data_IF_672967931627
#
_entry.id   IF_672967931627
#
_cell.length_a   1.000
_cell.length_b   1.000
_cell.length_c   1.000
_cell.angle_alpha   90.00
_cell.angle_beta   90.00
_cell.angle_gamma   90.00
#
_symmetry.space_group_name_H-M   'P 1'
#
loop_
_entity.id
_entity.type
_entity.pdbx_description
1 polymer ?
#
# COMPACT_ATOMS: atom_id res chain seq x y z
N UNK A 1 -68.24 -18.21 -36.03
CA UNK A 1 -66.85 -18.91 -36.37
C UNK A 1 -66.21 -18.76 -37.27
N UNK A 2 -65.53 -17.81 -36.92
CA UNK A 2 -63.62 -18.19 -37.70
C UNK A 2 -62.68 -17.85 -37.36
N UNK A 3 -61.93 -19.15 -36.89
CA UNK A 3 -60.71 -19.36 -36.34
C UNK A 3 -60.02 -18.30 -36.91
N UNK A 4 -59.43 -17.33 -35.73
CA UNK A 4 -58.32 -16.39 -35.83
C UNK A 4 -57.16 -17.08 -35.66
N UNK A 5 -56.64 -18.27 -35.54
CA UNK A 5 -55.25 -18.96 -35.47
C UNK A 5 -54.43 -18.36 -36.83
N UNK A 6 -53.43 -17.69 -35.92
CA UNK A 6 -52.23 -17.77 -36.97
C UNK A 6 -51.68 -19.01 -38.04
N UNK A 7 -51.33 -18.85 -38.89
CA UNK A 7 -51.34 -20.14 -40.02
C UNK A 7 -50.04 -20.40 -39.82
N UNK A 8 -49.67 -21.62 -39.47
CA UNK A 8 -48.19 -21.99 -39.46
C UNK A 8 -47.33 -21.50 -40.50
N UNK A 9 -48.03 -20.80 -41.40
CA UNK A 9 -47.14 -20.05 -43.12
C UNK A 9 -47.02 -19.19 -42.64
N UNK A 10 -47.86 -17.96 -42.13
CA UNK A 10 -48.19 -17.04 -41.66
C UNK A 10 -46.81 -16.47 -40.44
N UNK A 11 -45.99 -17.53 -40.15
CA UNK A 11 -45.05 -17.70 -38.95
C UNK A 11 -44.10 -17.56 -40.51
N UNK A 12 -43.65 -16.54 -40.99
CA UNK A 12 -42.16 -15.85 -41.77
C UNK A 12 -41.30 -16.12 -40.69
N UNK A 13 -40.30 -17.59 -40.46
CA UNK A 13 -39.17 -17.70 -40.02
C UNK A 13 -38.05 -16.56 -40.81
N UNK A 14 -38.27 -15.39 -40.27
CA UNK A 14 -37.46 -14.25 -40.46
C UNK A 14 -35.59 -14.78 -39.83
N UNK A 15 -35.58 -15.78 -40.94
CA UNK A 15 -34.19 -16.22 -40.91
C UNK A 15 -32.72 -15.12 -41.63
N UNK A 16 -33.79 -14.25 -42.30
CA UNK A 16 -32.50 -13.30 -42.15
C UNK A 16 -32.51 -12.00 -41.58
N UNK A 17 -34.04 -11.77 -40.16
CA UNK A 17 -33.57 -11.02 -39.56
C UNK A 17 -32.73 -11.18 -38.57
N UNK A 18 -32.58 -13.36 -38.14
CA UNK A 18 -32.37 -13.83 -36.78
C UNK A 18 -30.59 -13.79 -37.33
N UNK A 19 -30.33 -13.49 -38.92
CA UNK A 19 -29.25 -13.95 -39.33
C UNK A 19 -28.66 -12.54 -39.29
N UNK A 20 -28.71 -11.45 -39.34
CA UNK A 20 -28.89 -9.95 -39.42
C UNK A 20 -28.45 -9.58 -38.07
N UNK A 21 -29.39 -9.99 -36.55
CA UNK A 21 -29.22 -9.66 -35.56
C UNK A 21 -27.63 -10.60 -35.10
N UNK A 22 -27.69 -11.47 -35.53
CA UNK A 22 -26.60 -12.08 -34.86
C UNK A 22 -26.01 -11.72 -35.48
N UNK A 23 -25.26 -11.33 -37.01
CA UNK A 23 -24.22 -11.00 -37.33
C UNK A 23 -23.73 -8.90 -36.33
N UNK A 24 -24.50 -8.76 -36.25
CA UNK A 24 -24.64 -7.20 -35.37
C UNK A 24 -24.35 -7.88 -33.92
N UNK A 25 -24.45 -8.59 -33.08
CA UNK A 25 -24.00 -9.24 -31.77
C UNK A 25 -23.07 -10.13 -32.19
N UNK A 26 -22.62 -10.70 -32.97
CA UNK A 26 -21.21 -10.92 -33.23
C UNK A 26 -19.75 -9.83 -33.65
N UNK A 27 -20.28 -8.56 -34.03
CA UNK A 27 -19.50 -7.59 -34.75
C UNK A 27 -19.59 -6.89 -33.36
N UNK A 28 -20.47 -6.02 -32.64
CA UNK A 28 -20.33 -5.93 -31.22
C UNK A 28 -19.68 -6.38 -29.95
N UNK A 29 -19.59 -7.92 -30.29
CA UNK A 29 -18.84 -8.31 -28.92
C UNK A 29 -17.04 -8.33 -29.64
N UNK A 30 -17.24 -8.37 -31.11
CA UNK A 30 -15.78 -8.08 -31.47
C UNK A 30 -15.18 -7.31 -31.21
N UNK A 31 -16.08 -5.93 -31.23
CA UNK A 31 -15.92 -4.71 -30.64
C UNK A 31 -15.09 -4.39 -29.43
N UNK A 32 -15.83 -5.20 -28.32
CA UNK A 32 -16.03 -5.40 -27.22
C UNK A 32 -14.47 -6.05 -26.54
N UNK A 33 -14.40 -7.15 -27.56
CA UNK A 33 -12.74 -7.99 -27.31
C UNK A 33 -11.59 -7.19 -28.08
N UNK A 34 -11.83 -6.35 -28.86
CA UNK A 34 -10.79 -5.19 -29.41
C UNK A 34 -10.53 -3.95 -28.26
N UNK A 35 -11.87 -3.23 -27.72
CA UNK A 35 -11.94 -2.98 -26.83
C UNK A 35 -10.99 -2.83 -25.03
N UNK A 36 -11.28 -4.32 -24.79
CA UNK A 36 -10.50 -5.19 -23.61
C UNK A 36 -9.38 -5.10 -23.69
N UNK A 37 -9.02 -5.30 -25.06
CA UNK A 37 -7.59 -5.49 -25.11
C UNK A 37 -6.91 -4.32 -25.18
N UNK A 38 -7.09 -3.09 -26.06
CA UNK A 38 -6.69 -1.87 -25.59
C UNK A 38 -6.55 -1.24 -24.23
N UNK A 39 -7.63 -1.84 -23.55
CA UNK A 39 -8.12 -1.31 -21.88
C UNK A 39 -6.96 -2.19 -21.30
N UNK A 40 -6.98 -3.06 -21.25
CA UNK A 40 -5.92 -4.09 -20.68
C UNK A 40 -4.48 -3.96 -21.17
N UNK A 41 -3.89 -3.72 -22.28
CA UNK A 41 -2.90 -3.36 -22.77
C UNK A 41 -2.79 -1.45 -22.11
N UNK A 42 -2.93 -1.39 -21.72
CA UNK A 42 -3.08 0.63 -21.21
C UNK A 42 -3.19 0.40 -19.62
N UNK A 43 -4.09 -0.11 -19.24
CA UNK A 43 -3.54 -1.09 -17.83
C UNK A 43 -2.50 -1.45 -17.48
N UNK A 44 -1.81 -2.34 -18.39
CA UNK A 44 -0.25 -3.26 -18.11
C UNK A 44 0.35 -2.27 -18.17
N UNK A 45 0.21 -1.39 -19.40
CA UNK A 45 1.05 -0.08 -19.30
C UNK A 45 1.26 1.18 -18.76
N UNK A 46 0.43 0.99 -17.84
CA UNK A 46 0.21 2.35 -16.65
C UNK A 46 0.72 1.11 -14.94
N UNK A 47 0.60 0.12 -15.10
CA UNK A 47 0.90 -1.05 -14.35
C UNK A 47 3.02 -0.90 -14.20
N UNK A 48 3.34 -0.97 -15.22
CA UNK A 48 4.65 -1.81 -15.72
C UNK A 48 5.34 0.38 -16.13
N UNK A 49 4.77 1.22 -16.17
CA UNK A 49 5.25 2.80 -16.25
C UNK A 49 5.03 3.21 -14.64
N UNK A 50 4.58 2.52 -13.75
CA UNK A 50 4.42 2.91 -12.57
C UNK A 50 5.56 2.14 -11.59
N UNK A 51 6.35 1.23 -12.45
CA UNK A 51 7.33 0.25 -12.23
C UNK A 51 8.55 0.54 -13.25
N UNK A 52 9.31 2.00 -13.12
CA UNK A 52 10.45 1.41 -13.56
C UNK A 52 11.48 0.80 -13.36
N UNK A 53 11.96 -0.57 -13.04
CA UNK A 53 12.74 -1.45 -12.59
C UNK A 53 14.18 -0.85 -13.06
N UNK A 54 14.59 0.32 -12.30
CA UNK A 54 15.90 0.38 -12.11
C UNK A 54 15.79 -1.31 -11.28
N UNK A 55 16.90 -1.69 -11.52
CA UNK A 55 17.72 -2.71 -10.66
C UNK A 55 17.96 -2.18 -9.21
N UNK A 56 17.90 -1.25 -8.97
CA UNK A 56 18.99 -0.63 -7.96
C UNK A 56 18.08 -0.61 -6.90
N UNK A 57 18.84 -1.05 -5.66
CA UNK A 57 18.31 -1.62 -4.36
C UNK A 57 17.07 -0.28 -4.09
N UNK A 58 16.05 -0.08 -2.87
CA UNK A 58 15.95 0.73 -2.91
C UNK A 58 16.30 1.05 -1.59
N UNK A 59 16.51 2.77 -1.79
CA UNK A 59 16.67 3.72 -0.75
C UNK A 59 16.96 3.39 0.81
N UNK A 60 15.61 3.00 1.05
CA UNK A 60 15.06 2.58 2.45
C UNK A 60 15.86 0.86 2.38
N UNK A 61 16.73 -0.08 1.92
CA UNK A 61 17.31 -1.01 2.05
C UNK A 61 18.76 -0.87 2.57
N UNK A 62 18.59 -0.91 4.35
CA UNK A 62 19.84 -0.51 5.19
C UNK A 62 21.02 -1.57 4.75
N UNK A 63 20.80 -2.44 4.00
CA UNK A 63 21.66 -3.91 3.67
C UNK A 63 22.45 -3.32 2.02
N UNK A 64 21.76 -2.49 1.91
CA UNK A 64 22.40 -2.30 0.57
C UNK A 64 22.95 -0.60 0.35
N UNK A 65 23.09 0.07 1.44
CA UNK A 65 23.40 1.60 1.97
C UNK A 65 25.05 1.27 1.77
N UNK A 66 25.74 1.90 0.81
CA UNK A 66 27.32 1.52 0.77
C UNK A 66 27.87 2.90 1.40
N UNK A 67 27.30 4.12 0.74
CA UNK A 67 27.84 5.68 1.19
C UNK A 67 27.39 6.00 2.77
N UNK A 68 27.98 5.96 3.78
CA UNK A 68 27.84 6.29 5.02
C UNK A 68 27.06 7.34 5.18
N UNK A 69 27.17 8.86 4.35
CA UNK A 69 26.88 10.14 3.86
C UNK A 69 25.14 9.61 4.17
N UNK A 70 25.12 8.97 2.98
CA UNK A 70 22.95 8.30 2.72
C UNK A 70 22.57 7.61 3.83
N UNK A 71 23.49 6.76 4.44
CA UNK A 71 23.56 5.83 5.30
C UNK A 71 23.00 7.00 6.56
N UNK A 72 23.42 8.27 7.06
CA UNK A 72 23.34 9.20 7.75
C UNK A 72 22.12 10.02 7.69
N UNK A 73 21.75 10.24 6.01
CA UNK A 73 20.50 10.64 6.19
C UNK A 73 19.47 9.98 6.65
N UNK A 74 19.41 8.81 5.88
CA UNK A 74 18.42 7.54 6.18
C UNK A 74 17.94 7.82 7.44
N UNK A 75 19.03 7.78 8.46
CA UNK A 75 19.31 7.57 9.76
C UNK A 75 18.33 9.19 10.74
N UNK A 76 18.57 9.81 10.09
CA UNK A 76 17.84 11.48 10.95
C UNK A 76 16.90 11.41 10.30
N UNK A 77 16.31 11.15 8.65
CA UNK A 77 14.93 11.36 8.68
C UNK A 77 13.69 10.34 9.05
N UNK A 78 14.71 8.81 9.48
CA UNK A 78 13.65 8.14 10.32
C UNK A 78 13.64 8.32 11.49
N UNK A 79 14.52 8.74 12.29
CA UNK A 79 14.54 9.57 13.61
C UNK A 79 13.66 10.59 13.85
N UNK A 80 13.73 11.64 13.01
CA UNK A 80 12.40 12.73 12.84
C UNK A 80 10.98 12.22 12.48
N UNK A 81 11.26 11.05 12.09
CA UNK A 81 9.97 10.23 12.03
C UNK A 81 9.40 9.60 13.19
N UNK A 82 10.04 8.87 13.35
CA UNK A 82 9.20 8.17 14.69
C UNK A 82 8.94 9.21 15.85
N UNK A 83 9.65 10.25 16.01
CA UNK A 83 9.32 11.51 16.84
C UNK A 83 8.29 11.49 17.01
N UNK A 84 8.02 12.16 15.49
CA UNK A 84 6.46 12.52 15.01
C UNK A 84 5.43 11.94 15.24
N UNK A 85 5.59 10.19 15.05
CA UNK A 85 4.67 9.15 15.03
C UNK A 85 4.62 9.06 16.50
N UNK A 86 5.67 9.10 17.22
CA UNK A 86 4.65 9.35 18.94
C UNK A 86 4.47 10.27 19.46
N UNK A 87 4.59 11.26 18.82
CA UNK A 87 4.46 12.62 19.47
C UNK A 87 2.93 12.37 18.59
N UNK A 88 2.10 12.31 17.42
CA UNK A 88 0.85 12.13 16.76
C UNK A 88 -0.14 11.10 17.05
N UNK A 89 0.36 9.84 17.71
CA UNK A 89 -0.18 8.74 17.35
C UNK A 89 0.16 7.84 18.66
N UNK A 90 1.02 8.29 19.09
CA UNK A 90 1.17 7.50 20.77
C UNK A 90 0.99 8.41 22.09
N UNK A 91 0.78 10.29 21.86
CA UNK A 91 1.03 11.26 22.66
C UNK A 91 -0.21 10.26 24.09
N UNK A 92 -1.79 10.13 23.28
CA UNK A 92 -2.69 9.74 24.48
C UNK A 92 -2.56 8.39 24.52
N UNK A 93 -2.03 7.16 24.10
CA UNK A 93 -2.13 6.01 24.05
C UNK A 93 -1.73 5.04 24.90
N UNK A 94 -2.15 4.01 24.81
CA UNK A 94 -1.34 2.79 26.15
C UNK A 94 0.06 2.22 25.11
N UNK A 95 0.85 2.44 24.16
CA UNK A 95 1.94 2.20 23.04
C UNK A 95 2.81 3.57 23.09
N UNK A 96 4.21 3.09 23.44
CA UNK A 96 4.85 4.20 22.25
C UNK A 96 6.47 3.28 22.38
N UNK A 97 6.55 4.17 21.27
CA UNK A 97 7.85 3.19 20.64
C UNK A 97 8.93 3.81 21.83
N UNK A 98 10.04 2.47 22.33
CA UNK A 98 10.89 2.34 23.17
C UNK A 98 11.87 3.43 22.59
N UNK A 99 12.35 4.56 23.68
CA UNK A 99 13.53 4.72 23.47
C UNK A 99 14.70 4.21 22.96
N UNK A 100 15.03 2.80 23.20
CA UNK A 100 16.34 2.07 22.87
C UNK A 100 16.01 1.24 21.31
N UNK A 101 14.38 1.71 19.97
CA UNK A 101 14.59 1.58 18.82
C UNK A 101 15.28 1.08 18.40
N UNK A 102 16.09 1.83 18.10
CA UNK A 102 17.63 2.14 17.33
C UNK A 102 18.14 0.90 17.18
N UNK A 103 18.56 0.13 18.46
CA UNK A 103 19.12 -1.04 18.99
C UNK A 103 18.22 -2.23 18.86
N UNK A 104 17.29 -2.52 18.24
CA UNK A 104 16.68 -3.31 17.41
C UNK A 104 16.66 -3.32 16.09
N UNK A 105 17.93 -4.15 15.39
CA UNK A 105 17.55 -4.41 14.10
C UNK A 105 16.62 -4.77 12.90
N UNK A 106 15.47 -5.22 13.83
CA UNK A 106 14.21 -5.58 13.41
C UNK A 106 13.23 -4.46 13.62
N UNK A 107 13.10 -4.09 14.65
CA UNK A 107 12.37 -2.90 14.21
C UNK A 107 13.38 -1.43 13.63
N UNK A 108 14.11 -1.27 13.63
CA UNK A 108 14.56 -0.40 12.37
C UNK A 108 13.96 -0.49 11.22
N UNK A 109 14.13 -2.46 10.53
CA UNK A 109 13.77 -2.37 9.31
C UNK A 109 11.99 -1.81 9.30
N UNK A 110 11.37 -2.47 10.25
CA UNK A 110 9.96 -2.49 10.21
C UNK A 110 9.53 -0.91 10.18
N UNK A 111 9.97 0.42 11.09
CA UNK A 111 9.75 1.15 10.93
C UNK A 111 10.22 1.32 9.75
N UNK A 112 11.72 1.80 9.10
CA UNK A 112 11.55 2.20 7.95
C UNK A 112 10.76 2.09 6.74
N UNK A 113 10.41 0.31 6.33
CA UNK A 113 9.52 -0.12 5.85
C UNK A 113 8.33 0.56 5.96
N UNK A 114 7.41 1.00 7.52
CA UNK A 114 6.23 1.56 7.60
C UNK A 114 6.43 3.34 7.13
N UNK A 115 7.10 4.00 7.55
CA UNK A 115 7.94 5.27 6.90
C UNK A 115 7.99 5.36 5.41
N UNK A 116 8.80 4.31 4.86
CA UNK A 116 8.27 5.19 3.56
C UNK A 116 7.37 4.23 2.53
N UNK A 117 6.76 3.71 2.96
CA UNK A 117 5.02 3.32 2.57
C UNK A 117 4.08 4.41 3.32
N UNK A 118 4.83 5.02 4.22
CA UNK A 118 3.73 6.54 4.56
C UNK A 118 3.87 8.01 3.95
N UNK A 119 5.03 7.87 3.07
CA UNK A 119 5.91 8.75 2.39
C UNK A 119 5.34 8.47 0.63
N UNK A 120 5.26 7.30 0.79
CA UNK A 120 4.14 6.90 -0.68
C UNK A 120 3.00 6.99 -0.53
N UNK A 121 2.10 6.88 0.15
CA UNK A 121 0.99 7.41 0.65
C UNK A 121 0.32 8.63 0.44
N UNK A 122 1.49 9.62 1.18
CA UNK A 122 1.05 11.12 1.27
C UNK A 122 1.78 11.97 0.22
N UNK A 123 2.46 10.99 -0.50
CA UNK A 123 3.26 11.92 -1.51
C UNK A 123 2.87 12.59 -3.27
N UNK A 124 1.64 11.88 -3.20
CA UNK A 124 0.37 12.12 -4.18
C UNK A 124 -0.32 13.39 -4.29
N UNK A 125 -0.30 13.89 -5.47
CA UNK A 125 -0.49 15.22 -5.20
C UNK A 125 -2.59 15.47 -5.29
N UNK A 126 -2.99 14.42 -6.02
CA UNK A 126 -4.42 14.01 -5.39
C UNK A 126 -5.02 13.15 -4.52
N UNK A 127 -6.02 13.08 -4.52
CA UNK A 127 -6.51 12.27 -3.68
C UNK A 127 -6.54 10.81 -4.28
N UNK A 128 -5.64 10.25 -3.12
CA UNK A 128 -6.02 8.35 -3.49
C UNK A 128 -6.48 7.44 -1.68
N UNK A 129 -6.86 6.47 -2.12
CA UNK A 129 -7.17 5.95 -0.88
C UNK A 129 -5.71 5.25 -0.14
N UNK A 130 -4.87 5.10 -0.63
CA UNK A 130 -3.51 4.58 0.05
C UNK A 130 -2.79 5.32 1.35
N UNK A 131 -3.74 6.23 1.30
CA UNK A 131 -3.01 6.97 2.81
C UNK A 131 -4.40 6.05 4.05
N UNK A 132 -5.31 5.67 3.68
CA UNK A 132 -6.72 5.20 4.48
C UNK A 132 -6.13 3.36 4.55
N UNK A 133 -5.78 2.96 3.44
CA UNK A 133 -5.06 1.60 3.54
C UNK A 133 -3.69 1.52 4.55
N UNK A 134 -2.76 2.61 4.48
CA UNK A 134 -1.26 2.77 5.03
C UNK A 134 -1.98 2.41 6.41
N UNK A 135 -3.08 3.10 7.10
CA UNK A 135 -3.60 3.49 8.70
C UNK A 135 -4.14 2.09 9.00
N UNK A 136 -5.22 1.11 7.71
CA UNK A 136 -6.11 -0.25 7.83
C UNK A 136 -4.95 -1.08 7.58
N UNK A 137 -3.92 -1.38 7.06
CA UNK A 137 -3.45 -2.55 6.87
C UNK A 137 -1.98 -2.35 7.63
N UNK A 138 -1.48 -1.23 7.16
CA UNK A 138 0.07 -1.06 7.65
C UNK A 138 0.29 -0.88 9.02
N UNK A 139 0.27 0.41 9.13
CA UNK A 139 0.33 0.15 10.70
C UNK A 139 -0.11 -0.33 11.83
N UNK A 140 -1.31 -0.86 11.74
CA UNK A 140 -2.00 -1.55 12.97
C UNK A 140 -0.91 -2.93 13.18
N UNK A 141 -0.95 -3.51 11.82
CA UNK A 141 0.19 -4.35 11.66
C UNK A 141 1.48 -4.50 11.95
N UNK A 142 1.72 -3.64 11.82
CA UNK A 142 3.48 -3.54 12.02
C UNK A 142 3.34 -2.91 14.02
N UNK A 143 2.39 -2.04 14.26
CA UNK A 143 2.45 -1.65 15.39
C UNK A 143 2.16 -2.99 16.47
N UNK A 144 1.70 -3.75 16.04
CA UNK A 144 1.95 -5.43 16.93
C UNK A 144 2.67 -6.02 16.48
N UNK A 145 3.76 -6.18 15.17
CA UNK A 145 4.79 -6.76 15.19
C UNK A 145 5.99 -5.88 16.83
N UNK A 146 6.04 -4.25 16.49
CA UNK A 146 6.74 -3.34 17.19
C UNK A 146 7.08 -3.53 18.99
N UNK A 147 5.13 -3.88 19.15
CA UNK A 147 5.24 -4.75 20.53
C UNK A 147 6.10 -5.63 21.13
N UNK A 148 5.90 -6.78 19.80
CA UNK A 148 7.03 -8.28 20.11
C UNK A 148 8.13 -7.58 20.35
N UNK A 149 8.66 -7.13 19.03
CA UNK A 149 10.54 -6.45 19.12
C UNK A 149 10.96 -5.81 20.93
N UNK A 150 9.36 -5.29 21.31
CA UNK A 150 9.78 -4.58 22.63
C UNK A 150 9.90 -5.25 23.78
N UNK A 151 9.24 -6.48 23.59
CA UNK A 151 8.84 -7.36 24.57
C UNK A 151 10.20 -7.62 25.61
N UNK A 152 11.17 -7.83 25.53
CA UNK A 152 12.46 -8.21 26.25
C UNK A 152 12.52 -6.97 27.29
N UNK A 153 12.87 -5.91 26.38
CA UNK A 153 13.61 -5.00 26.70
C UNK A 153 12.36 -4.03 28.29
N UNK A 154 10.82 -4.31 27.52
CA UNK A 154 9.47 -3.73 28.91
C UNK A 154 9.73 -5.14 30.20
N UNK A 155 10.51 -6.26 29.90
CA UNK A 155 10.39 -7.02 31.08
C UNK A 155 11.52 -6.89 31.42
N UNK A 156 12.87 -5.86 31.18
CA UNK A 156 13.50 -5.81 32.26
C UNK A 156 15.10 -6.46 31.36
N UNK A 157 14.94 -7.59 30.77
CA UNK A 157 16.19 -8.46 31.00
C UNK A 157 17.55 -7.48 30.50
N UNK A 158 17.96 -7.09 31.25
CA UNK A 158 19.63 -6.71 31.19
C UNK A 158 20.14 -6.06 30.08
N UNK A 159 19.56 -5.06 29.00
CA UNK A 159 20.51 -4.28 27.82
C UNK A 159 19.73 -3.31 27.75
N UNK A 160 18.70 -2.99 28.19
CA UNK A 160 17.71 -1.54 27.88
C UNK A 160 17.53 -0.64 29.31
N UNK A 161 18.17 -1.31 30.25
CA UNK A 161 17.91 -0.47 31.58
C UNK A 161 18.28 1.14 31.70
N UNK A 162 19.26 1.62 30.95
CA UNK A 162 19.94 2.99 31.40
C UNK A 162 19.56 4.11 30.64
N UNK A 163 18.66 3.87 29.25
CA UNK A 163 18.01 4.89 28.02
C UNK A 163 17.17 5.04 28.09
N UNK A 164 16.02 4.00 28.08
CA UNK A 164 14.58 4.29 28.44
C UNK A 164 14.01 5.19 29.12
N UNK A 165 14.65 5.37 30.47
CA UNK A 165 13.83 6.51 31.60
C UNK A 165 14.21 7.41 31.43
N UNK A 166 15.71 8.41 30.86
CA UNK A 166 15.84 9.82 30.56
C UNK A 166 15.53 10.48 29.65
N UNK A 167 14.52 10.06 28.68
CA UNK A 167 14.35 10.96 27.32
C UNK A 167 13.04 11.13 27.50
N UNK A 168 12.03 10.66 28.74
CA UNK A 168 10.91 10.78 28.82
C UNK A 168 10.53 12.49 29.81
N UNK A 169 12.10 12.91 30.65
CA UNK A 169 11.72 14.16 31.01
C UNK A 169 12.86 15.49 29.92
N UNK A 170 13.51 14.63 28.68
CA UNK A 170 14.27 15.93 28.27
C UNK A 170 13.68 16.68 27.11
N UNK A 171 12.48 16.23 26.52
CA UNK A 171 11.60 16.72 25.50
C UNK A 171 11.26 17.47 25.72
N UNK A 172 10.15 18.57 26.78
CA UNK A 172 9.72 19.33 27.36
C UNK A 172 10.23 21.09 27.50
N UNK A 173 11.93 20.97 27.39
CA UNK A 173 12.66 21.89 27.56
C UNK A 173 13.87 22.14 26.35
N UNK A 174 13.40 22.58 24.95
CA UNK A 174 14.63 22.26 24.55
C UNK A 174 13.86 22.87 22.88
#
# INVERSE_FOLDING_TARGET
MADGGVRPEDIEWNIDSLGATLVELYNNMSELIDMYEELRDRVYAVETAGGGSTSEPSKYCWRNISDPAEATRLWNELRSWVDWLNFRYFSTGRFRIAPCWYRHGAAVEELTALWASWKAAYQGGDFSDSAFYWHERLFDSSIERLKGYFRECQQGTGRCRSLCISLMMGLMIS
#
